data_IF_216153747865
#
_entry.id   IF_216153747865
#
_cell.length_a   1.000
_cell.length_b   1.000
_cell.length_c   1.000
_cell.angle_alpha   90.00
_cell.angle_beta   90.00
_cell.angle_gamma   90.00
#
_symmetry.space_group_name_H-M   'P 1'
#
loop_
_entity.id
_entity.type
_entity.pdbx_description
1 polymer ?
#
# COMPACT_ATOMS: atom_id res chain seq x y z
N UNK A 1 8.06 8.10 -13.70
CA UNK A 1 8.47 7.36 -12.57
C UNK A 1 7.83 6.36 -11.31
N UNK A 2 6.63 5.52 -12.11
CA UNK A 2 5.89 4.57 -11.23
C UNK A 2 6.95 3.72 -10.94
N UNK A 3 7.10 2.86 -9.66
CA UNK A 3 7.82 1.65 -9.09
C UNK A 3 6.74 1.17 -8.44
N UNK A 4 6.16 -0.79 -8.32
CA UNK A 4 7.45 -1.17 -9.91
C UNK A 4 6.64 -0.43 -10.88
N UNK A 5 7.33 -1.05 -12.17
CA UNK A 5 7.02 -0.60 -13.65
C UNK A 5 5.32 -1.11 -13.70
N UNK A 6 4.15 -0.85 -14.36
CA UNK A 6 3.03 -1.32 -14.31
C UNK A 6 3.45 -2.48 -15.84
N UNK A 7 2.37 -3.13 -16.30
CA UNK A 7 2.86 -4.32 -17.08
C UNK A 7 2.09 -3.41 -18.78
N UNK A 8 1.00 -2.63 -18.34
CA UNK A 8 0.41 -1.98 -19.85
C UNK A 8 0.67 -0.31 -19.04
N UNK A 9 1.28 0.48 -19.68
CA UNK A 9 1.32 2.03 -19.59
C UNK A 9 0.77 2.48 -21.29
N UNK A 10 -0.29 3.00 -21.06
CA UNK A 10 -0.97 3.91 -22.42
C UNK A 10 -0.49 5.55 -22.46
N UNK A 11 0.18 6.31 -22.84
CA UNK A 11 -0.06 7.69 -22.87
C UNK A 11 0.41 8.28 -23.67
N UNK A 12 0.02 8.51 -24.91
CA UNK A 12 0.80 8.64 -26.49
C UNK A 12 1.04 10.75 -26.89
N UNK A 13 0.19 11.07 -25.61
CA UNK A 13 0.52 12.41 -25.46
C UNK A 13 0.99 12.74 -24.15
N UNK A 14 2.57 13.33 -23.81
CA UNK A 14 2.48 13.74 -22.67
C UNK A 14 1.69 15.40 -22.19
N UNK A 15 0.53 14.89 -21.83
CA UNK A 15 -0.23 16.02 -21.05
C UNK A 15 -0.54 16.04 -19.58
N UNK A 16 -0.85 16.84 -18.73
CA UNK A 16 -0.96 16.61 -17.42
C UNK A 16 -1.83 18.13 -17.08
N UNK A 17 -2.23 17.91 -15.98
CA UNK A 17 -3.40 18.70 -15.06
C UNK A 17 -3.20 19.05 -14.01
N UNK A 18 -3.20 20.02 -13.40
CA UNK A 18 -3.16 20.23 -12.24
C UNK A 18 -4.46 19.52 -11.13
N UNK A 19 -3.98 18.93 -10.01
CA UNK A 19 -4.82 18.57 -9.23
C UNK A 19 -5.32 19.90 -8.22
N UNK A 20 -6.57 19.17 -7.81
CA UNK A 20 -7.53 20.10 -7.02
C UNK A 20 -7.22 20.02 -5.68
N UNK A 21 -7.43 21.16 -4.88
CA UNK A 21 -6.76 21.36 -3.33
C UNK A 21 -7.91 20.34 -2.69
N UNK A 22 -8.90 20.51 -3.23
CA UNK A 22 -10.27 19.70 -2.53
C UNK A 22 -10.27 18.30 -2.75
N UNK A 23 -9.13 17.93 -3.60
CA UNK A 23 -9.37 16.32 -4.77
C UNK A 23 -9.78 15.40 -3.37
N UNK A 24 -10.83 14.26 -3.86
CA UNK A 24 -11.56 13.52 -3.62
C UNK A 24 -11.27 12.12 -4.10
N UNK A 25 -11.45 11.24 -2.99
CA UNK A 25 -11.30 9.60 -3.85
C UNK A 25 -13.12 9.44 -3.02
N UNK A 26 -13.63 9.07 -4.40
CA UNK A 26 -15.05 8.30 -4.39
C UNK A 26 -14.31 6.84 -4.00
N UNK A 27 -15.51 5.67 -3.07
CA UNK A 27 -15.14 4.72 -2.89
C UNK A 27 -15.90 3.36 -2.67
N UNK A 28 -16.57 2.60 -3.00
CA UNK A 28 -17.42 1.75 -1.79
C UNK A 28 -17.11 1.38 -0.80
N UNK A 29 -17.37 1.40 0.17
CA UNK A 29 -17.19 1.28 1.83
C UNK A 29 -16.44 -0.23 1.88
N UNK A 30 -15.19 -0.43 2.76
CA UNK A 30 -14.44 -1.43 2.84
C UNK A 30 -13.58 -0.76 3.75
N UNK A 31 -13.32 -1.39 4.83
CA UNK A 31 -12.71 -1.14 6.43
C UNK A 31 -11.37 -0.93 6.17
N UNK A 32 -10.83 -1.76 5.52
CA UNK A 32 -9.17 -2.01 4.92
C UNK A 32 -8.45 -0.51 4.28
N UNK A 33 -10.04 -0.50 3.45
CA UNK A 33 -9.88 0.41 2.21
C UNK A 33 -9.70 2.40 2.18
N UNK A 34 -10.62 2.29 3.55
CA UNK A 34 -10.88 3.59 3.59
C UNK A 34 -9.63 4.08 4.82
N UNK A 35 -8.88 3.43 5.17
CA UNK A 35 -7.70 3.89 6.05
C UNK A 35 -6.44 4.10 4.70
N UNK A 36 -5.99 3.34 3.95
CA UNK A 36 -6.09 3.54 2.71
C UNK A 36 -5.88 5.24 1.88
N UNK A 37 -7.25 4.60 1.61
CA UNK A 37 -7.72 5.95 0.86
C UNK A 37 -7.38 7.50 2.00
N UNK A 38 -7.87 7.21 3.27
CA UNK A 38 -7.42 8.38 3.92
C UNK A 38 -5.56 8.93 3.87
N UNK A 39 -4.54 7.40 4.01
CA UNK A 39 -3.00 7.96 3.72
C UNK A 39 -2.84 8.06 2.73
N UNK A 40 -3.40 8.13 1.25
CA UNK A 40 -3.46 8.96 0.27
C UNK A 40 -3.40 10.36 -0.10
N UNK A 41 -5.13 10.48 0.65
CA UNK A 41 -5.39 11.71 0.40
C UNK A 41 -4.78 13.05 1.32
N UNK A 42 -3.70 12.29 2.29
CA UNK A 42 -3.05 12.54 3.58
C UNK A 42 -1.70 13.18 2.57
N UNK A 43 -1.19 11.71 1.49
CA UNK A 43 0.30 12.21 1.21
C UNK A 43 0.40 13.23 -0.25
N UNK A 44 -1.44 13.32 -1.19
CA UNK A 44 -1.53 14.47 -2.08
C UNK A 44 -1.50 15.83 -1.55
N UNK A 45 -1.36 15.86 0.03
CA UNK A 45 -1.46 17.06 0.36
C UNK A 45 -0.91 17.65 1.35
N UNK A 46 0.35 16.45 1.38
CA UNK A 46 1.82 16.57 2.55
C UNK A 46 2.84 16.78 1.51
N UNK A 47 3.23 15.46 0.21
CA UNK A 47 4.11 15.61 -0.14
C UNK A 47 3.89 16.20 -1.80
N UNK A 48 5.26 16.78 -1.45
CA UNK A 48 5.65 17.65 -3.08
C UNK A 48 6.38 17.46 -3.87
N UNK A 49 6.36 15.96 -4.15
CA UNK A 49 7.80 14.49 -4.58
C UNK A 49 7.95 15.53 -6.22
N UNK A 50 8.81 15.92 -6.23
CA UNK A 50 9.48 16.62 -7.81
C UNK A 50 10.41 15.55 -8.23
N UNK A 51 10.36 15.04 -9.46
CA UNK A 51 10.95 14.01 -9.89
C UNK A 51 12.23 14.46 -10.36
N UNK A 52 13.30 13.46 -9.92
CA UNK A 52 14.65 13.85 -10.28
C UNK A 52 14.88 14.37 -11.83
N UNK A 53 14.20 13.56 -13.23
CA UNK A 53 14.21 14.03 -14.50
C UNK A 53 12.96 14.63 -14.17
N UNK A 54 12.46 15.98 -14.85
CA UNK A 54 11.01 16.43 -14.86
C UNK A 54 10.66 15.74 -16.34
N UNK A 55 9.65 15.26 -16.83
CA UNK A 55 8.81 14.46 -17.78
C UNK A 55 8.89 15.98 -18.33
N UNK A 56 9.44 16.07 -19.97
CA UNK A 56 8.31 17.30 -21.07
C UNK A 56 7.14 16.90 -20.57
N UNK A 57 5.98 17.56 -20.52
CA UNK A 57 4.69 17.56 -19.83
C UNK A 57 4.23 19.04 -20.73
N UNK A 58 3.13 18.87 -21.43
CA UNK A 58 2.36 20.18 -21.95
C UNK A 58 1.26 20.31 -20.81
N UNK A 59 1.40 20.81 -20.03
CA UNK A 59 -0.12 21.36 -19.09
C UNK A 59 -0.85 21.86 -19.42
N UNK A 60 -2.27 21.65 -19.63
CA UNK A 60 -3.15 22.02 -20.21
C UNK A 60 -3.78 23.25 -18.70
N UNK A 61 -3.64 24.67 -18.91
CA UNK A 61 -3.67 25.59 -18.54
C UNK A 61 -5.53 25.70 -18.50
N UNK A 62 -6.04 25.64 -19.78
CA UNK A 62 -7.78 26.02 -20.21
C UNK A 62 -8.33 24.51 -19.39
N UNK A 63 -8.25 23.47 -19.32
CA UNK A 63 -8.77 22.35 -18.91
C UNK A 63 -9.59 22.28 -17.25
N UNK A 64 -10.62 22.25 -16.52
CA UNK A 64 -10.63 21.77 -15.41
C UNK A 64 -9.48 21.52 -14.47
N UNK A 65 -9.43 21.58 -13.30
CA UNK A 65 -8.49 20.43 -12.34
C UNK A 65 -8.86 19.19 -12.62
N UNK A 66 -8.33 18.15 -11.66
CA UNK A 66 -8.61 16.57 -11.72
C UNK A 66 -9.23 17.06 -10.39
N UNK A 67 -10.73 16.67 -9.76
CA UNK A 67 -11.36 17.05 -8.49
C UNK A 67 -11.43 15.60 -7.99
N UNK A 68 -11.41 14.21 -8.96
CA UNK A 68 -11.86 13.08 -7.79
C UNK A 68 -11.50 12.18 -8.52
N UNK A 69 -11.00 10.90 -8.17
CA UNK A 69 -11.05 9.76 -8.44
C UNK A 69 -12.06 8.58 -8.27
N UNK A 70 -12.52 8.04 -8.67
CA UNK A 70 -13.59 6.79 -8.61
C UNK A 70 -13.23 5.83 -8.26
N UNK A 71 -13.58 5.28 -7.50
CA UNK A 71 -12.86 3.51 -7.66
C UNK A 71 -14.36 2.50 -7.44
N UNK A 72 -13.70 1.77 -8.55
CA UNK A 72 -15.16 0.59 -8.50
C UNK A 72 -14.42 -0.68 -8.51
N UNK A 73 -14.88 -1.07 -7.20
CA UNK A 73 -14.42 -2.73 -7.09
C UNK A 73 -16.09 -3.76 -7.41
N UNK A 74 -15.46 -4.69 -8.06
CA UNK A 74 -16.17 -5.97 -8.50
C UNK A 74 -16.79 -6.87 -7.46
N UNK A 75 -15.59 -7.14 -6.43
CA UNK A 75 -15.84 -8.06 -5.26
C UNK A 75 -15.30 -7.24 -3.83
N UNK A 76 -15.67 -6.43 -3.22
CA UNK A 76 -15.74 -5.63 -2.35
C UNK A 76 -15.39 -6.50 -1.34
N UNK A 77 -16.05 -8.15 -0.95
CA UNK A 77 -15.98 -9.03 -0.12
C UNK A 77 -14.39 -9.74 0.21
N UNK A 78 -14.14 -9.93 -0.78
CA UNK A 78 -12.33 -11.09 -1.44
C UNK A 78 -11.47 -10.65 0.06
N UNK A 79 -11.52 -11.83 0.74
CA UNK A 79 -10.14 -11.99 1.84
C UNK A 79 -9.14 -11.45 1.19
N UNK A 80 -7.53 -10.71 2.35
CA UNK A 80 -6.57 -11.35 1.57
C UNK A 80 -6.08 -12.32 2.00
N UNK A 81 -5.60 -13.18 0.88
CA UNK A 81 -5.12 -14.63 0.77
C UNK A 81 -4.52 -14.67 -0.18
N UNK A 82 -3.56 -16.06 -0.44
CA UNK A 82 -2.65 -16.40 -0.98
C UNK A 82 -3.50 -16.25 -2.49
N UNK A 83 -2.61 -15.38 -3.34
CA UNK A 83 -3.49 -15.62 -4.62
C UNK A 83 -4.76 -14.39 -5.12
N UNK A 84 -5.35 -14.09 -4.20
CA UNK A 84 -6.06 -12.95 -4.13
C UNK A 84 -5.96 -11.95 -5.43
N UNK A 85 -7.32 -11.55 -6.15
CA UNK A 85 -6.62 -10.67 -7.36
C UNK A 85 -6.39 -9.25 -6.82
N UNK A 86 -4.97 -9.15 -8.02
CA UNK A 86 -4.49 -7.76 -7.52
C UNK A 86 -4.13 -6.81 -8.44
N UNK A 87 -4.85 -6.75 -9.56
CA UNK A 87 -5.34 -6.66 -11.12
C UNK A 87 -6.23 -5.36 -10.90
N UNK A 88 -5.77 -3.99 -11.31
CA UNK A 88 -6.25 -3.03 -11.12
C UNK A 88 -6.34 -2.13 -12.67
N UNK A 89 -7.36 -1.04 -13.09
CA UNK A 89 -6.99 -0.36 -14.47
C UNK A 89 -6.98 0.97 -13.65
N UNK A 90 -6.27 1.68 -14.34
CA UNK A 90 -6.43 3.61 -14.06
C UNK A 90 -6.54 3.90 -15.18
N UNK A 91 -7.71 5.05 -15.46
CA UNK A 91 -7.70 6.14 -16.78
C UNK A 91 -7.89 7.32 -16.13
N UNK A 92 -6.91 7.92 -16.84
CA UNK A 92 -7.35 9.92 -16.41
C UNK A 92 -7.18 10.22 -17.42
N UNK A 93 -8.53 10.42 -18.00
CA UNK A 93 -8.93 10.58 -19.33
C UNK A 93 -8.60 12.76 -19.41
N UNK A 94 -8.13 12.80 -20.88
CA UNK A 94 -8.01 14.24 -20.80
C UNK A 94 -9.16 15.43 -20.57
N UNK A 95 -9.99 14.66 -20.75
CA UNK A 95 -11.48 15.75 -20.78
C UNK A 95 -11.88 15.18 -19.27
N UNK A 96 -12.97 16.07 -18.60
CA UNK A 96 -13.24 15.98 -17.47
C UNK A 96 -12.65 15.90 -16.25
N UNK A 97 -13.32 15.90 -15.05
CA UNK A 97 -12.39 16.38 -13.54
C UNK A 97 -12.58 15.00 -12.69
N UNK A 98 -12.91 13.73 -13.37
CA UNK A 98 -13.00 12.08 -12.75
C UNK A 98 -12.19 11.45 -13.12
N UNK A 99 -10.93 10.81 -12.81
CA UNK A 99 -9.96 9.67 -12.90
C UNK A 99 -10.68 8.15 -12.39
N UNK A 100 -10.78 7.67 -13.36
CA UNK A 100 -11.06 5.80 -12.72
C UNK A 100 -10.17 4.73 -12.21
N UNK A 101 -10.40 4.61 -11.26
CA UNK A 101 -9.78 3.00 -10.58
C UNK A 101 -10.78 2.45 -10.80
N UNK A 102 -10.33 1.02 -11.68
CA UNK A 102 -11.62 -0.53 -11.27
C UNK A 102 -10.58 -1.32 -10.86
N UNK A 103 -11.07 -2.57 -9.86
CA UNK A 103 -10.09 -3.60 -9.38
C UNK A 103 -11.67 -4.18 -9.40
N UNK A 104 -10.89 -5.73 -9.21
CA UNK A 104 -11.79 -6.89 -8.77
C UNK A 104 -12.06 -6.91 -7.48
N UNK A 105 -10.72 -6.47 -6.71
CA UNK A 105 -10.91 -6.70 -5.12
C UNK A 105 -10.25 -5.42 -4.86
N UNK A 106 -10.32 -5.02 -3.39
CA UNK A 106 -10.34 -3.69 -2.35
C UNK A 106 -8.57 -3.90 -2.78
N UNK A 107 -7.99 -5.56 -2.73
CA UNK A 107 -6.71 -5.00 -2.97
C UNK A 107 -5.36 -4.91 -3.91
N UNK A 108 -6.26 -4.80 -5.34
CA UNK A 108 -6.23 -4.24 -6.35
C UNK A 108 -6.20 -2.93 -6.70
N UNK A 109 -7.09 -2.09 -6.08
CA UNK A 109 -7.34 -0.92 -5.54
C UNK A 109 -6.48 -0.52 -4.75
N UNK A 110 -5.71 -1.01 -3.79
CA UNK A 110 -4.76 -0.47 -2.93
C UNK A 110 -3.64 -0.54 -3.88
N UNK A 111 -3.18 -1.39 -4.87
CA UNK A 111 -1.95 -1.47 -5.70
C UNK A 111 -2.39 -0.11 -7.16
N UNK A 112 -3.75 0.18 -6.92
CA UNK A 112 -4.09 1.55 -8.32
C UNK A 112 -3.93 2.57 -6.98
N UNK A 113 -4.06 2.82 -5.90
CA UNK A 113 -3.92 3.85 -5.43
C UNK A 113 -2.20 4.04 -5.03
N UNK A 114 -1.50 3.21 -5.18
CA UNK A 114 -0.40 3.45 -5.10
C UNK A 114 0.40 3.94 -6.08
N UNK A 115 0.25 3.46 -7.34
CA UNK A 115 0.46 4.01 -8.70
C UNK A 115 -0.35 5.04 -8.72
N UNK A 116 -1.54 6.06 -8.54
CA UNK A 116 -1.89 7.03 -8.65
C UNK A 116 -0.97 8.28 -7.60
N UNK A 117 -0.52 7.67 -6.34
CA UNK A 117 0.40 8.55 -5.67
C UNK A 117 1.71 8.84 -6.58
N UNK A 118 2.30 7.62 -7.58
CA UNK A 118 3.39 8.23 -8.00
C UNK A 118 3.41 8.97 -9.12
N UNK A 119 2.24 9.03 -9.95
CA UNK A 119 1.98 9.87 -10.92
C UNK A 119 1.66 11.42 -10.41
N UNK A 120 1.01 11.49 -9.35
CA UNK A 120 0.52 12.96 -8.68
C UNK A 120 2.44 13.73 -8.56
N UNK A 121 2.69 14.63 -8.86
CA UNK A 121 4.02 15.65 -8.57
C UNK A 121 3.87 16.94 -8.76
N UNK A 122 4.86 17.63 -8.31
CA UNK A 122 5.33 19.24 -8.09
C UNK A 122 4.23 20.02 -7.29
N UNK A 123 4.83 21.20 -7.18
CA UNK A 123 4.41 22.18 -6.11
C UNK A 123 3.79 23.45 -7.24
N UNK A 124 2.57 24.15 -7.53
CA UNK A 124 1.37 22.69 -7.76
C UNK A 124 1.14 21.93 -7.73
N UNK A 125 0.76 20.67 -7.41
CA UNK A 125 0.66 19.39 -7.71
C UNK A 125 -0.07 19.25 -9.38
N UNK A 126 0.82 18.09 -10.18
CA UNK A 126 -0.19 18.16 -11.42
C UNK A 126 0.25 16.60 -11.43
N UNK A 127 -0.79 16.25 -12.54
CA UNK A 127 -1.34 14.34 -12.95
C UNK A 127 -1.17 14.33 -14.43
N UNK A 128 -0.80 13.47 -14.99
CA UNK A 128 -0.91 13.14 -16.21
C UNK A 128 -2.18 12.37 -16.69
N UNK A 129 -2.68 13.29 -18.48
CA UNK A 129 -3.83 12.98 -18.44
C UNK A 129 -3.53 12.24 -19.68
N UNK A 130 -4.96 11.73 -20.22
CA UNK A 130 -4.86 10.85 -21.57
C UNK A 130 -4.48 9.05 -21.45
N UNK A 131 -4.02 9.28 -20.02
CA UNK A 131 -3.31 7.91 -19.82
C UNK A 131 -4.60 6.84 -19.14
N UNK A 132 -3.85 5.94 -19.54
CA UNK A 132 -4.37 4.59 -19.42
C UNK A 132 -3.34 3.75 -18.80
N UNK A 133 -3.39 2.87 -17.90
CA UNK A 133 -2.63 2.10 -16.98
C UNK A 133 -3.53 0.72 -16.79
N UNK A 134 -2.72 -0.67 -16.96
CA UNK A 134 -3.57 -1.78 -16.79
C UNK A 134 -2.25 -2.62 -16.24
N UNK A 135 -2.49 -3.39 -14.94
CA UNK A 135 -1.61 -3.99 -13.93
C UNK A 135 -2.11 -5.11 -13.10
N UNK A 136 -1.24 -6.08 -13.13
CA UNK A 136 -1.16 -6.97 -12.34
C UNK A 136 0.19 -7.53 -11.80
N UNK A 137 0.11 -8.01 -10.50
CA UNK A 137 1.38 -9.11 -10.21
C UNK A 137 2.12 -10.13 -11.15
N UNK A 138 3.21 -10.40 -11.37
CA UNK A 138 3.59 -11.69 -12.25
C UNK A 138 3.41 -12.68 -11.07
N UNK A 139 3.84 -12.39 -9.75
CA UNK A 139 3.77 -13.67 -8.59
C UNK A 139 2.43 -13.11 -7.49
N UNK A 140 1.92 -13.83 -7.09
CA UNK A 140 1.12 -14.00 -6.13
C UNK A 140 1.78 -13.87 -4.78
N UNK A 141 3.10 -14.14 -4.61
CA UNK A 141 4.05 -13.93 -3.55
C UNK A 141 4.99 -12.58 -3.61
N UNK A 142 5.05 -12.49 -3.19
CA UNK A 142 5.88 -11.37 -2.98
C UNK A 142 6.65 -10.69 -1.69
N UNK A 143 7.65 -11.14 -0.81
CA UNK A 143 7.83 -11.50 0.62
C UNK A 143 8.37 -10.71 1.23
N UNK A 144 8.76 -9.98 2.20
CA UNK A 144 10.23 -9.69 3.22
C UNK A 144 10.18 -10.47 4.55
N UNK A 145 11.19 -11.31 4.88
CA UNK A 145 11.12 -11.79 5.85
C UNK A 145 11.86 -11.32 6.93
N UNK A 146 11.46 -10.56 8.17
CA UNK A 146 11.87 -10.35 9.04
C UNK A 146 12.21 -11.08 10.17
N UNK A 147 13.28 -11.81 10.88
CA UNK A 147 13.58 -12.29 12.01
C UNK A 147 13.79 -11.52 13.38
N UNK A 148 12.74 -11.49 14.16
CA UNK A 148 12.73 -10.76 15.42
C UNK A 148 12.86 -11.28 16.36
N UNK A 149 13.66 -13.13 16.25
CA UNK A 149 14.66 -13.79 17.35
C UNK A 149 15.32 -13.13 17.66
N UNK A 150 16.66 -12.94 16.71
CA UNK A 150 17.55 -13.06 16.63
C UNK A 150 18.14 -11.44 17.40
N UNK A 151 17.43 -10.58 16.96
CA UNK A 151 17.45 -9.47 17.46
C UNK A 151 16.20 -8.91 17.82
N UNK A 152 15.45 -7.84 18.54
CA UNK A 152 14.28 -7.40 18.98
C UNK A 152 14.07 -6.24 18.47
N UNK A 153 13.06 -5.80 17.28
CA UNK A 153 12.49 -4.67 17.18
C UNK A 153 11.16 -4.23 17.70
N UNK A 154 11.16 -3.39 17.52
CA UNK A 154 9.95 -2.37 18.08
C UNK A 154 8.58 -2.50 17.55
N UNK A 155 7.48 -2.61 17.62
CA UNK A 155 6.36 -2.71 17.01
C UNK A 155 6.21 -1.68 15.75
N UNK A 156 6.68 -0.05 16.00
CA UNK A 156 6.56 0.88 15.29
C UNK A 156 7.14 0.53 14.17
N UNK A 157 8.75 -0.13 14.25
CA UNK A 157 9.61 -0.54 13.28
C UNK A 157 9.05 -1.52 12.41
N UNK A 158 8.44 -2.85 12.83
CA UNK A 158 7.47 -3.64 11.92
C UNK A 158 6.47 -2.62 11.26
N UNK A 159 5.55 -1.69 11.95
CA UNK A 159 4.56 -1.18 11.17
C UNK A 159 5.34 -0.56 9.78
N UNK A 160 6.30 0.48 9.85
CA UNK A 160 7.26 1.21 9.36
C UNK A 160 7.45 0.16 8.35
N UNK A 161 7.94 -0.81 8.34
CA UNK A 161 8.80 -1.50 7.21
C UNK A 161 7.36 -2.51 6.71
N UNK A 162 6.14 -2.75 7.02
CA UNK A 162 5.00 -2.70 6.58
C UNK A 162 4.32 -1.67 5.50
N UNK A 163 4.97 -0.25 5.47
CA UNK A 163 4.29 0.86 5.41
C UNK A 163 5.55 1.12 3.73
N UNK A 164 6.54 0.64 4.07
CA UNK A 164 7.19 0.59 2.84
C UNK A 164 7.34 -0.48 1.64
N UNK A 165 7.09 -1.99 2.45
CA UNK A 165 6.38 -2.61 1.36
C UNK A 165 4.86 -2.20 0.77
N UNK A 166 4.03 -2.00 1.21
CA UNK A 166 3.11 -1.23 0.42
C UNK A 166 3.18 -0.39 -0.78
N UNK A 167 3.87 0.33 -0.14
CA UNK A 167 4.39 1.82 -1.77
C UNK A 167 5.57 0.50 -2.53
N UNK A 168 5.83 -0.59 -2.19
CA UNK A 168 6.65 -1.21 -3.50
C UNK A 168 5.73 -2.62 -3.82
N UNK A 169 4.60 -2.34 -3.39
CA UNK A 169 3.58 -3.39 -3.61
C UNK A 169 3.91 -5.20 -3.44
N UNK A 170 4.99 -5.22 -2.39
CA UNK A 170 4.83 -6.07 -1.53
C UNK A 170 4.00 -6.52 -0.89
N UNK A 171 3.42 -7.95 -0.59
CA UNK A 171 1.72 -8.07 0.17
C UNK A 171 2.09 -9.27 0.94
N UNK A 172 3.75 -9.58 1.63
CA UNK A 172 3.94 -10.98 2.48
C UNK A 172 4.98 -10.46 3.33
N UNK A 173 4.69 -10.43 4.48
CA UNK A 173 5.63 -9.92 5.68
C UNK A 173 5.57 -11.75 6.34
N UNK A 174 6.56 -11.84 6.18
CA UNK A 174 6.97 -13.03 6.89
C UNK A 174 7.55 -12.92 7.75
N UNK A 175 6.82 -12.78 9.24
CA UNK A 175 7.43 -12.58 10.81
C UNK A 175 8.19 -14.17 11.29
N UNK A 176 9.46 -14.27 11.20
CA UNK A 176 10.11 -15.02 11.37
C UNK A 176 10.43 -14.39 13.20
N UNK A 177 9.65 -14.75 13.94
CA UNK A 177 8.93 -14.52 15.37
C UNK A 177 10.19 -15.25 16.10
N UNK A 178 10.47 -16.30 16.21
CA UNK A 178 10.96 -16.74 17.41
C UNK A 178 12.15 -17.89 16.61
N UNK A 179 13.33 -17.99 17.62
CA UNK A 179 14.38 -18.97 17.24
C UNK A 179 15.16 -19.26 18.61
N UNK A 180 16.33 -20.00 18.46
CA UNK A 180 16.72 -20.01 20.01
C UNK A 180 17.22 -19.20 20.93
N UNK A 181 17.48 -17.87 20.13
CA UNK A 181 17.68 -16.70 20.61
C UNK A 181 17.38 -15.94 21.58
N UNK A 182 15.43 -15.60 20.98
CA UNK A 182 14.86 -15.10 21.75
C UNK A 182 13.36 -15.92 21.49
N UNK A 183 12.41 -16.10 22.91
CA UNK A 183 11.24 -16.61 22.32
C UNK A 183 10.37 -14.84 22.77
N UNK A 184 10.16 -13.78 21.62
CA UNK A 184 9.40 -12.48 22.28
C UNK A 184 7.67 -12.71 21.93
N UNK A 185 7.01 -13.61 21.04
CA UNK A 185 5.81 -13.70 21.21
C UNK A 185 5.14 -14.07 22.26
N UNK A 186 4.05 -13.27 22.72
CA UNK A 186 3.25 -13.88 23.90
C UNK A 186 2.43 -14.93 23.65
N UNK A 187 1.88 -16.20 23.73
CA UNK A 187 1.45 -16.91 23.39
C UNK A 187 0.39 -17.35 24.65
N UNK A 188 -1.14 -16.83 24.89
CA UNK A 188 -1.88 -16.44 26.14
C UNK A 188 -1.83 -18.25 26.91
N UNK A 189 -1.94 -19.14 26.25
CA UNK A 189 -1.74 -20.65 26.39
C UNK A 189 -0.37 -21.19 26.96
N UNK A 190 0.41 -20.21 27.01
CA UNK A 190 2.13 -20.57 27.17
C UNK A 190 2.71 -19.64 27.52
N UNK A 191 2.22 -18.86 28.39
CA UNK A 191 2.62 -17.27 29.05
C UNK A 191 4.26 -17.72 29.21
N UNK A 192 4.87 -18.81 30.40
CA UNK A 192 5.73 -18.88 30.31
C UNK A 192 7.09 -18.64 29.08
N UNK A 193 6.54 -19.42 27.67
CA UNK A 193 7.87 -19.29 26.71
C UNK A 193 8.07 -17.87 26.29
N UNK A 194 7.22 -16.58 26.81
CA UNK A 194 7.72 -14.97 26.72
C UNK A 194 8.12 -14.83 27.86
N UNK A 195 8.02 -15.16 29.09
CA UNK A 195 8.02 -14.37 30.29
C UNK A 195 9.83 -15.29 30.53
N UNK A 196 10.30 -16.01 29.75
CA UNK A 196 11.51 -16.78 30.09
C UNK A 196 12.17 -16.90 28.84
N UNK A 197 11.76 -16.95 27.36
CA UNK A 197 12.40 -16.29 26.14
C UNK A 197 12.79 -15.30 25.76
N UNK A 198 12.13 -13.92 26.02
CA UNK A 198 12.32 -12.97 25.82
C UNK A 198 13.69 -12.34 26.24
N UNK A 199 13.83 -11.54 25.47
CA UNK A 199 15.45 -10.41 26.16
C UNK A 199 15.18 -9.58 27.40
N UNK A 200 13.63 -9.58 27.54
CA UNK A 200 13.44 -8.27 28.65
C UNK A 200 12.02 -8.11 28.65
N UNK A 201 11.27 -7.60 29.46
CA UNK A 201 9.70 -7.31 30.03
C UNK A 201 8.99 -6.82 28.70
N UNK A 202 10.37 -5.45 28.30
CA UNK A 202 9.71 -4.19 27.32
C UNK A 202 10.00 -4.91 26.02
N UNK A 203 10.58 -6.03 25.50
CA UNK A 203 10.82 -6.83 24.03
C UNK A 203 9.63 -7.88 23.97
N UNK A 204 8.49 -7.71 24.07
CA UNK A 204 7.71 -8.81 23.86
C UNK A 204 6.79 -8.67 23.24
N UNK A 205 6.08 -9.06 22.26
CA UNK A 205 4.91 -8.89 21.54
C UNK A 205 3.65 -9.34 21.93
N UNK A 206 2.92 -8.30 22.60
CA UNK A 206 1.98 -9.13 23.62
C UNK A 206 0.51 -9.20 22.42
N UNK A 207 -0.43 -9.96 22.51
CA UNK A 207 -1.48 -10.18 21.47
C UNK A 207 -1.87 -8.88 21.34
N UNK A 208 -2.28 -7.57 22.02
CA UNK A 208 -2.17 -6.33 21.21
C UNK A 208 -1.53 -6.31 19.84
N UNK A 209 -0.27 -6.16 20.11
CA UNK A 209 0.67 -5.71 19.44
C UNK A 209 0.16 -6.77 17.89
N UNK A 210 0.32 -7.82 18.30
CA UNK A 210 0.05 -9.02 16.97
C UNK A 210 -1.48 -8.47 16.55
N UNK A 211 -2.21 -7.95 17.27
CA UNK A 211 -3.62 -7.67 16.52
C UNK A 211 -3.31 -6.37 15.58
N UNK A 212 -2.74 -5.37 16.53
CA UNK A 212 -2.15 -4.05 15.67
C UNK A 212 -1.26 -4.20 14.35
N UNK A 213 -0.27 -5.46 14.55
CA UNK A 213 0.68 -6.01 12.86
C UNK A 213 -0.10 -5.83 12.37
N UNK A 214 -1.60 -7.38 12.44
CA UNK A 214 -1.93 -7.37 11.39
C UNK A 214 -2.76 -7.07 10.95
N UNK A 215 -3.78 -6.02 11.70
CA UNK A 215 -4.42 -5.17 11.41
C UNK A 215 -4.17 -4.13 10.55
N UNK A 216 -3.02 -3.40 10.73
CA UNK A 216 -1.97 -2.27 9.63
C UNK A 216 -1.43 -2.92 8.33
N UNK A 217 -1.31 -4.66 8.63
CA UNK A 217 -0.88 -5.08 7.46
C UNK A 217 -1.88 -5.41 6.28
N UNK A 218 -3.56 -5.57 7.15
CA UNK A 218 -4.45 -4.87 6.21
C UNK A 218 -4.90 -4.12 5.92
N UNK A 219 -4.64 -2.75 6.38
CA UNK A 219 -5.03 -1.40 5.69
C UNK A 219 -3.79 -1.03 4.58
N UNK A 220 -2.94 -2.44 4.57
CA UNK A 220 -1.66 -1.84 3.61
C UNK A 220 -1.54 -3.05 2.38
N UNK A 221 -3.18 -3.87 2.28
CA UNK A 221 -2.78 -4.90 1.60
C UNK A 221 -1.50 -5.89 1.90
N UNK A 222 -0.66 -6.26 2.85
CA UNK A 222 -0.09 -6.80 3.46
C UNK A 222 -0.47 -8.17 4.17
N UNK A 223 -0.13 -9.56 3.73
CA UNK A 223 -0.78 -10.21 5.15
C UNK A 223 0.88 -10.52 5.96
N UNK A 224 0.22 -10.68 6.86
CA UNK A 224 1.69 -11.33 8.40
C UNK A 224 1.34 -12.64 7.85
N UNK A 225 2.12 -12.96 7.62
CA UNK A 225 2.46 -14.88 7.89
C UNK A 225 3.72 -15.45 9.04
N UNK A 226 2.98 -15.25 10.39
CA UNK A 226 4.17 -15.93 11.55
C UNK A 226 4.68 -17.02 11.48
N UNK A 227 5.78 -17.18 11.85
CA UNK A 227 6.76 -18.27 11.43
C UNK A 227 7.35 -18.82 13.01
N UNK A 228 6.88 -20.04 13.76
CA UNK A 228 7.61 -20.14 14.93
C UNK A 228 8.15 -21.96 14.41
N UNK A 229 10.06 -21.25 14.22
CA UNK A 229 10.73 -22.70 13.71
C UNK A 229 10.48 -23.32 14.57
N UNK A 230 10.57 -24.93 14.43
CA UNK A 230 10.59 -25.86 15.05
C UNK A 230 11.23 -26.80 14.32
N UNK A 231 11.93 -28.04 14.99
CA UNK A 231 11.83 -29.28 14.54
C UNK A 231 10.22 -29.97 15.07
#
# INVERSE_FOLDING_TARGET
>A
NVWPKPRLVSWPKPLARSLSTNFTINSPYHQNLQPAISRYLRLFRTEHHHPLITPSVNVSTSSPHLQTLSIDISDPAAPLQHGVNETYSLSISEEGETANLTAETAWGAMRGLETFSQLVCGNPSVVPVGLYIWDAPLFAHRGVMLDTSRNYYGVEDILRTIEAMSANKLNVFHWHVTDSHSFPLMVPSEPELAAKGAYGPDMIYSPSDVAKIVQFGLEHGVRVLPEIDSP
#
